data_IF_858537189028
#
_entry.id   IF_858537189028
#
_cell.length_a   1.000
_cell.length_b   1.000
_cell.length_c   1.000
_cell.angle_alpha   90.00
_cell.angle_beta   90.00
_cell.angle_gamma   90.00
#
_symmetry.space_group_name_H-M   'P 1'
#
loop_
_entity.id
_entity.type
_entity.pdbx_description
1 polymer ?
#
# COMPACT_ATOMS: atom_id res chain seq x y z
N UNK A 1 31.48 23.29 -32.62
CA UNK A 1 31.68 23.05 -31.21
C UNK A 1 31.17 21.57 -30.87
N UNK A 2 31.88 20.83 -29.96
CA UNK A 2 31.50 19.64 -29.27
C UNK A 2 30.31 19.75 -28.65
N UNK A 3 29.30 18.95 -28.81
CA UNK A 3 28.32 18.89 -28.08
C UNK A 3 29.09 18.29 -26.99
N UNK A 4 28.16 18.51 -25.49
CA UNK A 4 28.99 17.71 -24.11
C UNK A 4 28.12 17.17 -23.96
N UNK A 5 28.54 15.79 -23.78
CA UNK A 5 27.64 14.58 -23.69
C UNK A 5 27.45 14.79 -22.43
N UNK A 6 26.07 15.24 -22.04
CA UNK A 6 25.16 15.24 -20.57
C UNK A 6 25.63 13.49 -20.21
N UNK A 7 26.25 13.37 -19.19
CA UNK A 7 26.38 12.14 -18.50
C UNK A 7 24.93 11.75 -17.89
N UNK A 8 23.92 11.29 -18.05
CA UNK A 8 22.62 11.26 -17.25
C UNK A 8 23.13 9.71 -15.92
N UNK A 9 23.56 9.99 -14.83
CA UNK A 9 23.48 9.13 -13.92
C UNK A 9 22.31 8.48 -13.36
N UNK A 10 22.49 7.16 -13.98
CA UNK A 10 21.63 5.98 -13.57
C UNK A 10 21.19 5.89 -12.00
N UNK A 11 19.92 5.57 -11.52
CA UNK A 11 20.20 5.08 -10.61
C UNK A 11 20.49 3.85 -10.14
N UNK A 12 21.33 3.99 -9.12
CA UNK A 12 22.26 2.73 -8.77
C UNK A 12 22.58 3.03 -7.21
N UNK A 13 23.46 1.86 -6.81
CA UNK A 13 24.26 1.78 -5.29
C UNK A 13 25.06 2.97 -5.16
N UNK A 14 25.67 2.69 -6.31
CA UNK A 14 27.06 4.41 -5.99
C UNK A 14 26.60 5.40 -6.39
N UNK A 15 25.26 5.73 -6.82
CA UNK A 15 24.49 7.13 -6.49
C UNK A 15 23.81 7.04 -5.19
N UNK A 16 23.78 6.64 -4.26
CA UNK A 16 22.84 6.18 -3.05
C UNK A 16 24.65 6.61 -2.51
N UNK A 17 25.31 6.13 -2.63
CA UNK A 17 26.68 6.55 -1.94
C UNK A 17 26.81 7.94 -2.36
N UNK A 18 26.52 8.57 -3.15
CA UNK A 18 26.59 10.14 -3.43
C UNK A 18 26.09 11.18 -2.76
N UNK A 19 25.08 10.63 -1.95
CA UNK A 19 24.16 11.21 -0.65
C UNK A 19 25.14 11.57 0.27
N UNK A 20 26.41 10.72 0.27
CA UNK A 20 27.39 11.00 1.64
C UNK A 20 27.81 12.37 1.34
N UNK A 21 27.54 13.34 2.54
CA UNK A 21 28.37 14.47 2.65
C UNK A 21 29.70 14.80 2.73
N UNK A 22 30.49 13.89 3.40
CA UNK A 22 32.47 13.40 3.45
C UNK A 22 33.08 12.34 2.57
N UNK A 23 32.44 12.16 1.13
CA UNK A 23 32.88 10.74 0.32
C UNK A 23 34.52 10.72 0.59
N UNK A 24 34.99 12.01 0.57
CA UNK A 24 36.57 11.81 0.42
C UNK A 24 36.66 11.14 2.28
N UNK A 25 36.03 11.59 3.15
CA UNK A 25 36.36 11.34 4.42
C UNK A 25 36.49 10.29 5.00
N UNK A 26 35.62 9.30 4.32
CA UNK A 26 35.84 7.76 4.50
C UNK A 26 36.28 7.05 3.63
N UNK A 27 36.28 5.42 4.31
CA UNK A 27 37.29 4.31 3.52
C UNK A 27 35.77 3.86 2.57
N UNK A 28 36.08 3.24 1.82
CA UNK A 28 35.40 2.74 0.39
C UNK A 28 34.16 1.95 1.22
N UNK A 29 34.24 0.75 2.03
CA UNK A 29 33.84 -0.09 2.75
C UNK A 29 32.82 0.77 3.89
N UNK A 30 32.98 1.77 4.38
CA UNK A 30 31.73 2.71 4.50
C UNK A 30 30.97 3.44 4.08
N UNK A 31 31.75 3.50 2.66
CA UNK A 31 30.47 4.43 2.06
C UNK A 31 29.88 3.25 1.06
N UNK A 32 29.99 2.45 1.05
CA UNK A 32 29.44 1.14 1.09
C UNK A 32 28.63 0.54 1.96
N UNK A 33 28.58 0.57 3.32
CA UNK A 33 27.76 0.28 4.62
C UNK A 33 26.33 1.44 4.32
N UNK A 34 27.07 3.02 4.47
CA UNK A 34 25.87 4.03 4.20
C UNK A 34 24.80 4.04 2.67
N UNK A 35 25.40 3.12 1.64
CA UNK A 35 24.67 3.07 0.42
C UNK A 35 23.57 2.01 1.29
N UNK A 36 24.01 0.74 1.57
CA UNK A 36 23.12 -0.40 2.16
C UNK A 36 22.25 0.40 2.97
N UNK A 37 22.51 0.97 4.25
CA UNK A 37 21.91 1.22 5.24
C UNK A 37 20.70 2.33 4.64
N UNK A 38 21.17 3.25 3.73
CA UNK A 38 19.93 3.97 3.41
C UNK A 38 18.65 3.70 2.56
N UNK A 39 19.85 2.44 1.66
CA UNK A 39 18.25 1.46 1.01
C UNK A 39 17.73 0.71 1.58
N UNK A 40 17.71 0.48 2.95
CA UNK A 40 17.25 0.11 3.65
C UNK A 40 16.14 0.99 4.87
N UNK A 41 16.68 1.69 4.74
CA UNK A 41 15.88 2.46 6.21
C UNK A 41 14.21 2.93 5.39
N UNK A 42 13.68 2.71 6.66
CA UNK A 42 12.18 3.54 6.48
C UNK A 42 12.02 4.61 5.94
N UNK A 43 11.26 5.43 5.35
CA UNK A 43 11.32 6.49 5.16
C UNK A 43 10.17 7.38 6.89
N UNK A 44 11.03 8.48 7.58
CA UNK A 44 11.08 8.56 8.57
C UNK A 44 10.02 9.77 8.94
N UNK A 45 8.78 9.68 9.67
CA UNK A 45 7.88 11.34 9.77
C UNK A 45 8.41 12.07 9.58
N UNK A 46 8.41 13.18 8.86
CA UNK A 46 8.58 14.37 9.08
C UNK A 46 10.17 14.53 8.81
N UNK A 47 10.91 13.52 8.22
CA UNK A 47 12.33 13.65 7.49
C UNK A 47 12.48 15.41 7.20
N UNK A 48 14.07 15.64 7.86
CA UNK A 48 14.55 16.90 7.93
C UNK A 48 15.16 17.23 6.39
N UNK A 49 15.90 18.76 6.09
CA UNK A 49 16.69 18.42 5.50
C UNK A 49 18.51 18.38 5.61
N UNK A 50 19.07 17.70 5.30
CA UNK A 50 20.28 17.77 5.84
C UNK A 50 21.02 18.67 5.82
N UNK A 51 21.53 18.97 7.14
CA UNK A 51 22.50 20.22 7.21
C UNK A 51 23.66 20.65 6.10
N UNK A 52 24.41 19.58 5.70
CA UNK A 52 25.15 19.50 4.83
C UNK A 52 24.43 19.20 3.06
N UNK A 53 24.14 19.26 2.04
CA UNK A 53 24.18 18.92 1.34
C UNK A 53 24.61 18.50 0.24
N UNK A 54 24.29 17.40 -0.71
CA UNK A 54 25.28 16.75 -1.76
C UNK A 54 25.45 17.33 -3.08
N UNK A 55 23.82 17.95 -3.16
CA UNK A 55 23.04 18.52 -4.74
C UNK A 55 22.58 17.06 -5.20
N UNK A 56 22.94 16.16 -5.00
CA UNK A 56 22.31 15.25 -5.07
C UNK A 56 21.07 14.34 -4.94
N UNK A 57 21.06 15.09 -3.65
CA UNK A 57 19.11 14.45 -3.13
C UNK A 57 18.15 14.59 -4.20
N UNK A 58 18.18 16.08 -5.14
CA UNK A 58 17.32 16.45 -5.87
C UNK A 58 17.53 15.50 -7.06
N UNK A 59 18.41 15.07 -7.45
CA UNK A 59 18.66 14.01 -8.76
C UNK A 59 18.30 12.46 -8.21
N UNK A 60 18.27 11.96 -7.11
CA UNK A 60 18.32 10.87 -6.40
C UNK A 60 16.57 10.72 -6.47
N UNK A 61 15.92 11.90 -5.81
CA UNK A 61 14.59 12.29 -6.03
C UNK A 61 13.71 11.64 -6.78
N UNK A 62 14.31 12.56 -7.58
CA UNK A 62 13.67 11.96 -9.25
C UNK A 62 13.63 10.41 -9.29
N UNK A 63 14.35 9.69 -9.08
CA UNK A 63 14.01 8.19 -9.75
C UNK A 63 13.51 7.41 -8.55
N UNK A 64 13.46 7.67 -7.38
CA UNK A 64 13.21 7.03 -6.06
C UNK A 64 11.57 7.73 -5.57
N UNK A 65 10.67 6.30 -5.21
CA UNK A 65 9.75 6.58 -4.30
C UNK A 65 8.63 7.60 -5.18
N UNK A 66 8.27 7.49 -6.16
CA UNK A 66 7.76 8.32 -6.91
C UNK A 66 6.40 7.60 -7.73
N UNK A 67 5.33 7.91 -8.02
CA UNK A 67 4.54 7.67 -9.20
C UNK A 67 4.41 8.94 -9.75
N UNK A 68 4.80 8.37 -11.16
CA UNK A 68 4.71 9.46 -12.46
C UNK A 68 4.19 9.00 -13.93
N UNK A 69 3.78 10.19 -14.29
CA UNK A 69 3.24 10.36 -15.54
C UNK A 69 4.06 8.87 -16.11
N UNK A 70 4.17 8.21 -17.17
CA UNK A 70 5.08 7.63 -17.34
C UNK A 70 5.45 8.09 -19.41
N UNK A 71 4.24 9.50 -20.05
CA UNK A 71 4.69 8.69 -21.13
C UNK A 71 3.67 10.82 -21.31
N UNK A 72 3.02 11.71 -22.26
CA UNK A 72 2.54 12.07 -21.97
C UNK A 72 0.97 11.67 -22.54
N UNK A 73 -0.09 11.79 -21.53
CA UNK A 73 -1.13 11.01 -21.51
C UNK A 73 -2.37 12.00 -21.51
N UNK A 74 -3.29 11.43 -22.23
CA UNK A 74 -4.88 12.32 -22.59
C UNK A 74 -5.28 11.28 -21.05
N UNK A 75 -6.06 11.89 -20.14
CA UNK A 75 -6.25 10.65 -19.28
C UNK A 75 -8.14 10.33 -19.96
N UNK A 76 -8.50 8.96 -19.55
CA UNK A 76 -9.55 8.53 -20.49
C UNK A 76 -10.17 8.34 -19.15
N UNK A 77 -10.40 7.81 -18.29
CA UNK A 77 -10.82 7.63 -16.99
C UNK A 77 -10.05 7.48 -15.57
N UNK A 78 -10.50 8.02 -14.52
CA UNK A 78 -9.89 7.80 -13.01
C UNK A 78 -10.99 6.68 -12.46
N UNK A 79 -10.31 5.78 -11.89
CA UNK A 79 -10.80 4.69 -11.38
C UNK A 79 -10.58 4.04 -9.63
N UNK A 80 -11.31 4.65 -8.99
CA UNK A 80 -11.28 4.24 -7.86
C UNK A 80 -11.66 2.77 -6.83
N UNK A 81 -10.71 2.46 -6.75
CA UNK A 81 -10.88 0.87 -5.91
C UNK A 81 -12.09 0.89 -4.73
N UNK A 82 -12.45 1.77 -3.95
CA UNK A 82 -13.49 1.80 -3.32
C UNK A 82 -14.54 3.57 -3.52
N UNK A 83 -16.13 3.10 -3.28
CA UNK A 83 -16.72 3.97 -3.67
C UNK A 83 -16.65 5.39 -2.50
N UNK A 84 -16.41 6.32 -2.57
CA UNK A 84 -16.55 7.25 -1.73
C UNK A 84 -17.66 7.55 -0.51
N UNK A 85 -18.76 6.68 -1.45
CA UNK A 85 -19.62 6.53 -0.49
C UNK A 85 -20.22 5.83 0.54
N UNK A 86 -18.89 5.24 1.22
CA UNK A 86 -19.21 4.46 2.55
C UNK A 86 -18.51 5.43 3.59
N UNK A 87 -19.04 5.46 4.73
CA UNK A 87 -18.42 5.66 6.21
C UNK A 87 -17.00 6.11 6.19
N UNK A 88 -15.84 5.78 5.30
CA UNK A 88 -15.00 5.81 4.87
C UNK A 88 -14.51 7.57 5.04
N UNK A 89 -14.69 8.44 5.81
CA UNK A 89 -14.66 9.87 5.73
C UNK A 89 -13.55 10.54 4.74
N UNK A 90 -13.58 11.54 4.04
CA UNK A 90 -12.97 12.13 3.12
C UNK A 90 -11.33 12.40 3.43
N UNK A 91 -10.99 11.85 4.76
CA UNK A 91 -9.37 11.78 5.33
C UNK A 91 -8.89 10.32 4.65
N UNK A 92 -9.03 9.45 4.06
CA UNK A 92 -8.65 8.39 3.41
C UNK A 92 -8.41 8.55 2.08
N UNK A 93 -6.96 8.21 1.82
CA UNK A 93 -6.50 8.11 0.48
C UNK A 93 -7.31 6.77 0.25
N UNK A 94 -7.23 6.89 -1.11
CA UNK A 94 -8.03 5.31 -1.79
C UNK A 94 -7.29 5.29 -3.20
N UNK A 95 -7.22 3.80 -3.29
CA UNK A 95 -5.86 3.59 -4.64
C UNK A 95 -6.99 3.93 -5.66
N UNK A 96 -5.97 4.54 -6.53
CA UNK A 96 -6.68 4.83 -7.82
C UNK A 96 -5.92 4.46 -8.98
N UNK A 97 -6.90 4.05 -10.25
CA UNK A 97 -6.22 3.82 -11.18
C UNK A 97 -6.76 4.36 -12.37
N UNK A 98 -5.58 5.00 -12.97
CA UNK A 98 -5.60 6.34 -14.12
C UNK A 98 -5.59 5.60 -15.14
N UNK A 99 -6.69 5.44 -16.22
CA UNK A 99 -6.50 4.74 -17.62
C UNK A 99 -6.20 6.06 -18.17
N UNK A 100 -4.85 5.93 -19.60
CA UNK A 100 -4.85 7.02 -19.92
C UNK A 100 -4.67 6.63 -21.34
N UNK A 101 -4.82 8.08 -22.46
CA UNK A 101 -4.15 7.47 -24.03
C UNK A 101 -2.59 8.34 -23.79
N UNK A 102 -1.80 7.42 -24.10
CA UNK A 102 -0.47 7.62 -24.93
C UNK A 102 -0.52 8.36 -26.47
N UNK A 103 0.24 9.95 -25.84
CA UNK A 103 0.25 10.68 -26.94
C UNK A 103 1.65 11.06 -27.65
N UNK A 104 2.53 10.39 -27.10
CA UNK A 104 3.94 10.11 -27.70
C UNK A 104 3.89 9.19 -28.56
N UNK A 105 3.23 7.90 -28.82
CA UNK A 105 2.60 6.89 -29.84
C UNK A 105 2.18 7.30 -31.15
N UNK A 106 1.36 8.03 -30.87
CA UNK A 106 0.59 8.84 -32.16
C UNK A 106 -1.08 7.68 -32.34
N UNK A 107 -1.46 7.80 -33.23
CA UNK A 107 -2.94 7.15 -33.54
C UNK A 107 -4.15 8.34 -32.60
N UNK A 108 -3.78 9.47 -32.39
CA UNK A 108 -5.15 10.34 -31.41
C UNK A 108 -5.13 11.07 -32.59
N UNK A 109 -5.01 10.96 -34.23
CA UNK A 109 -5.97 12.15 -34.95
C UNK A 109 -6.39 11.20 -35.74
N UNK A 110 -7.80 11.23 -36.82
CA UNK A 110 -8.53 11.09 -37.71
C UNK A 110 -7.60 10.63 -38.80
N UNK A 111 -6.23 11.72 -39.16
CA UNK A 111 -5.57 11.38 -40.33
C UNK A 111 -4.06 10.62 -40.20
N UNK A 112 -3.69 10.45 -38.68
CA UNK A 112 -2.82 8.90 -38.40
C UNK A 112 -3.54 7.43 -38.21
N UNK A 113 -3.48 6.90 -39.06
CA UNK A 113 -3.45 5.25 -39.15
C UNK A 113 -2.86 4.55 -38.27
N UNK A 114 -1.78 4.79 -37.71
CA UNK A 114 -0.96 4.32 -36.27
C UNK A 114 -2.30 3.84 -35.14
N UNK A 115 -1.83 2.87 -34.86
CA UNK A 115 -2.86 1.96 -33.60
C UNK A 115 -3.11 3.27 -32.51
N UNK A 116 -3.92 3.90 -31.62
CA UNK A 116 -3.93 4.39 -30.31
C UNK A 116 -3.69 3.68 -29.39
N UNK A 117 -2.67 3.99 -28.45
CA UNK A 117 -2.23 3.50 -27.05
C UNK A 117 -2.71 3.78 -26.15
N UNK A 118 -3.08 2.96 -24.69
CA UNK A 118 -3.38 3.21 -23.82
C UNK A 118 -3.15 2.57 -22.80
N UNK A 119 -2.77 2.99 -21.41
CA UNK A 119 -1.76 2.61 -20.67
C UNK A 119 -2.67 2.83 -19.28
N UNK A 120 -2.40 2.16 -18.13
CA UNK A 120 -2.35 2.39 -16.81
C UNK A 120 -1.44 3.20 -16.09
N UNK A 121 -1.29 3.54 -14.76
CA UNK A 121 -0.94 4.36 -13.76
C UNK A 121 -1.82 3.98 -12.84
N UNK A 122 -1.53 3.20 -11.84
CA UNK A 122 -1.52 2.84 -10.33
C UNK A 122 -1.14 3.54 -9.01
N UNK A 123 -1.73 4.22 -8.48
CA UNK A 123 -1.35 5.20 -6.76
C UNK A 123 -2.32 4.21 -6.39
N UNK A 124 -1.30 3.57 -5.32
CA UNK A 124 -1.49 2.68 -4.49
C UNK A 124 -1.59 3.95 -2.91
N UNK A 125 -2.27 3.09 -1.93
CA UNK A 125 -1.98 3.85 -0.60
C UNK A 125 -0.38 4.17 0.04
N UNK A 126 -0.21 2.60 -0.01
CA UNK A 126 1.19 2.78 1.02
C UNK A 126 2.17 1.95 -0.60
N UNK A 127 3.44 1.65 -0.08
CA UNK A 127 4.83 1.01 -0.54
C UNK A 127 5.33 0.25 0.82
N UNK A 128 6.05 -1.03 0.74
CA UNK A 128 6.84 -1.65 1.15
C UNK A 128 8.32 -1.06 0.89
N UNK A 129 9.26 -0.99 1.61
CA UNK A 129 10.44 -0.41 1.44
C UNK A 129 11.69 -1.62 1.62
N UNK A 130 11.56 -1.80 2.82
CA UNK A 130 12.40 -3.39 3.26
C UNK A 130 11.48 -4.00 4.23
N UNK A 131 11.11 -5.30 3.88
CA UNK A 131 10.17 -6.65 4.62
C UNK A 131 9.13 -5.82 5.09
N UNK A 132 8.58 -5.71 6.30
CA UNK A 132 7.43 -4.93 6.58
C UNK A 132 7.03 -3.55 7.03
N UNK A 133 8.82 -2.62 6.69
CA UNK A 133 8.35 -1.34 6.77
C UNK A 133 8.68 -0.68 5.06
N UNK A 134 7.50 0.67 5.47
CA UNK A 134 6.78 1.20 4.26
C UNK A 134 6.64 2.68 4.44
N UNK A 135 6.10 2.85 3.46
CA UNK A 135 5.45 4.61 3.81
C UNK A 135 4.17 4.66 3.17
N UNK A 136 3.26 5.40 3.58
CA UNK A 136 1.92 5.82 2.96
C UNK A 136 2.04 7.29 2.03
N UNK A 137 2.44 6.93 0.60
CA UNK A 137 2.36 7.65 -0.45
C UNK A 137 1.14 9.15 -0.31
N UNK A 138 2.22 9.89 -0.25
CA UNK A 138 1.41 11.71 -0.59
C UNK A 138 1.02 12.03 -1.78
N UNK A 139 -0.12 12.27 -2.17
CA UNK A 139 -0.87 12.61 -3.35
C UNK A 139 -0.07 14.11 -3.21
N UNK A 140 0.27 14.47 -4.75
CA UNK A 140 0.59 15.92 -5.32
C UNK A 140 -0.99 16.81 -5.93
N UNK A 141 -0.98 17.91 -5.66
CA UNK A 141 -1.84 18.57 -6.37
C UNK A 141 -2.79 17.83 -7.43
N UNK A 142 -1.41 17.69 -8.35
CA UNK A 142 -1.28 17.07 -10.07
C UNK A 142 -2.56 15.62 -9.66
N UNK A 143 -2.02 14.62 -8.85
CA UNK A 143 -2.88 13.89 -9.03
C UNK A 143 -4.82 14.24 -8.06
N UNK A 144 -5.05 15.16 -7.71
CA UNK A 144 -5.89 15.20 -6.76
C UNK A 144 -7.07 16.11 -8.24
N UNK A 145 -6.49 16.73 -8.85
CA UNK A 145 -7.14 17.28 -10.29
C UNK A 145 -6.98 16.53 -11.39
N UNK A 146 -7.00 15.15 -11.27
CA UNK A 146 -7.79 14.16 -12.32
C UNK A 146 -8.99 14.03 -12.73
N UNK A 147 -8.73 14.25 -14.10
CA UNK A 147 -10.62 14.43 -14.58
C UNK A 147 -10.37 13.63 -15.86
N UNK A 148 -11.19 12.92 -16.17
CA UNK A 148 -11.30 12.94 -17.81
C UNK A 148 -11.11 13.89 -18.51
N UNK A 149 -10.61 13.64 -19.83
CA UNK A 149 -9.85 14.42 -20.86
C UNK A 149 -9.17 15.23 -20.88
N UNK A 150 -8.72 15.36 -19.80
CA UNK A 150 -7.10 16.16 -18.93
C UNK A 150 -5.94 15.71 -19.21
N UNK A 151 -5.06 16.41 -20.47
CA UNK A 151 -3.83 16.28 -20.83
C UNK A 151 -2.57 16.45 -19.69
N UNK A 152 -1.74 15.97 -19.56
CA UNK A 152 -0.77 15.47 -18.46
C UNK A 152 0.76 14.81 -19.10
N UNK A 153 1.02 15.92 -18.60
CA UNK A 153 2.51 16.00 -19.36
C UNK A 153 3.54 14.53 -18.98
N UNK A 154 4.33 14.22 -19.24
CA UNK A 154 5.22 12.82 -19.28
C UNK A 154 5.79 13.06 -17.73
N UNK A 155 6.63 12.25 -16.84
CA UNK A 155 7.31 12.84 -15.55
C UNK A 155 6.41 13.54 -14.24
N UNK A 156 5.27 13.99 -14.92
CA UNK A 156 4.43 14.81 -14.03
C UNK A 156 4.78 13.90 -12.81
N UNK A 157 4.81 14.23 -11.34
CA UNK A 157 4.54 13.57 -10.09
C UNK A 157 3.26 13.23 -9.78
N UNK A 158 2.52 12.28 -9.45
CA UNK A 158 0.96 11.95 -9.22
C UNK A 158 0.90 12.04 -7.81
N UNK A 159 2.25 10.84 -7.16
CA UNK A 159 2.08 10.66 -5.75
C UNK A 159 3.81 10.66 -5.28
N UNK A 160 4.38 11.03 -4.32
CA UNK A 160 5.37 10.65 -3.64
C UNK A 160 5.67 10.39 -2.30
N UNK A 161 6.29 9.68 -1.87
CA UNK A 161 7.15 9.65 -0.86
C UNK A 161 6.54 10.27 0.54
N UNK A 162 6.90 10.37 1.86
CA UNK A 162 6.97 11.47 2.73
C UNK A 162 8.74 12.16 2.42
N UNK A 163 9.61 11.41 2.32
CA UNK A 163 11.01 10.78 2.52
C UNK A 163 11.01 12.54 1.20
N UNK A 164 10.56 12.61 -0.05
CA UNK A 164 10.79 13.21 -0.88
C UNK A 164 9.55 14.94 -0.98
N UNK A 165 10.25 16.05 -0.50
CA UNK A 165 9.36 17.28 -0.22
C UNK A 165 8.94 17.58 -1.50
N UNK A 166 8.48 19.00 -1.63
CA UNK A 166 7.79 19.33 -2.17
C UNK A 166 8.73 19.85 -3.59
N UNK A 167 10.41 20.10 -3.41
CA UNK A 167 10.99 20.29 -4.45
C UNK A 167 10.93 19.03 -5.17
N UNK A 168 11.36 18.27 -4.97
CA UNK A 168 11.67 16.59 -5.46
C UNK A 168 12.99 16.44 -5.02
N UNK A 169 13.23 16.66 -3.56
CA UNK A 169 14.69 16.27 -2.80
C UNK A 169 14.46 15.24 -1.79
N UNK A 170 15.56 14.61 -2.01
CA UNK A 170 15.11 13.47 -1.26
C UNK A 170 15.96 13.72 0.18
N UNK A 171 15.30 13.19 1.54
CA UNK A 171 15.05 13.45 2.40
C UNK A 171 15.06 12.09 3.21
N UNK A 172 16.12 11.80 4.10
CA UNK A 172 15.99 10.43 4.75
C UNK A 172 16.47 10.33 6.16
N UNK A 173 16.05 11.45 6.50
CA UNK A 173 16.48 11.50 8.30
C UNK A 173 16.07 12.63 8.92
N UNK A 174 16.44 12.82 9.78
CA UNK A 174 16.45 13.94 11.05
C UNK A 174 17.78 14.33 11.89
N UNK A 175 18.15 15.52 11.75
CA UNK A 175 18.77 16.38 12.32
C UNK A 175 19.41 15.92 13.84
N UNK A 176 20.00 15.68 14.48
CA UNK A 176 20.40 16.06 15.64
C UNK A 176 21.62 15.91 16.16
N UNK A 177 21.13 16.58 17.38
CA UNK A 177 22.25 17.14 18.45
C UNK A 177 22.73 15.86 18.71
N UNK A 178 24.20 15.73 19.08
CA UNK A 178 24.76 14.48 19.97
C UNK A 178 25.93 15.42 20.59
N UNK A 179 26.22 14.33 21.86
CA UNK A 179 26.73 14.40 23.05
C UNK A 179 27.24 13.53 22.90
N UNK A 180 28.43 13.38 22.98
CA UNK A 180 29.45 12.52 23.09
C UNK A 180 30.02 12.49 24.72
N UNK A 181 29.73 11.15 25.48
CA UNK A 181 29.84 10.80 26.57
C UNK A 181 29.68 9.08 27.19
N UNK A 182 30.02 9.02 28.11
CA UNK A 182 30.08 7.64 28.86
C UNK A 182 29.42 7.49 29.71
N UNK A 183 28.26 6.40 29.44
CA UNK A 183 26.95 6.05 30.30
C UNK A 183 27.53 4.55 30.77
N UNK A 184 27.23 4.04 32.06
CA UNK A 184 27.16 2.89 32.60
C UNK A 184 26.39 1.76 31.68
N UNK A 185 25.24 2.17 31.17
CA UNK A 185 24.51 1.18 30.45
C UNK A 185 24.85 1.29 28.89
N UNK A 186 25.47 2.02 28.31
CA UNK A 186 25.75 2.06 27.06
C UNK A 186 27.60 1.99 26.62
N UNK A 187 27.78 0.90 25.89
CA UNK A 187 28.65 0.55 25.33
C UNK A 187 29.36 0.16 24.44
N UNK A 188 30.50 0.67 23.96
CA UNK A 188 30.91 0.88 22.27
C UNK A 188 30.33 1.57 21.04
N UNK A 189 28.88 0.87 20.68
CA UNK A 189 28.32 1.63 19.50
C UNK A 189 27.12 1.45 19.88
N UNK A 190 26.35 1.65 21.08
CA UNK A 190 25.23 1.94 22.17
C UNK A 190 25.11 3.41 22.27
N UNK A 191 23.51 4.32 21.88
CA UNK A 191 23.77 5.46 21.83
C UNK A 191 21.92 5.30 23.10
N UNK A 192 21.73 6.57 23.41
CA UNK A 192 20.90 6.61 24.28
C UNK A 192 20.40 8.08 23.49
N UNK A 193 19.09 7.65 23.22
CA UNK A 193 18.10 8.89 22.45
C UNK A 193 17.25 9.28 23.71
N UNK A 194 16.79 10.77 23.29
CA UNK A 194 16.11 11.68 23.92
C UNK A 194 14.73 10.73 23.48
N UNK A 195 13.46 11.00 24.60
CA UNK A 195 12.32 10.18 24.15
C UNK A 195 11.65 10.81 23.22
N UNK A 196 11.67 12.43 23.40
CA UNK A 196 11.08 13.17 22.20
C UNK A 196 11.99 13.31 21.15
N UNK A 197 12.73 12.78 20.84
CA UNK A 197 13.73 12.37 19.79
C UNK A 197 13.61 11.91 19.04
N UNK A 198 13.63 10.41 19.90
CA UNK A 198 12.53 9.17 18.96
C UNK A 198 10.79 9.03 18.73
N UNK A 199 10.03 9.93 19.72
CA UNK A 199 8.47 10.04 19.08
C UNK A 199 8.95 11.12 18.03
N UNK A 200 9.93 11.99 17.81
CA UNK A 200 9.93 12.90 16.50
C UNK A 200 10.42 12.10 15.43
N UNK A 201 11.06 10.73 15.15
CA UNK A 201 11.67 9.60 14.14
C UNK A 201 10.88 8.62 13.94
N UNK A 202 9.61 9.02 14.01
CA UNK A 202 8.92 7.55 13.92
C UNK A 202 9.07 6.99 12.34
N UNK A 203 8.68 6.36 12.06
CA UNK A 203 8.23 4.93 10.74
C UNK A 203 7.08 4.03 10.35
N UNK A 204 6.70 4.00 9.83
CA UNK A 204 5.58 3.01 9.05
C UNK A 204 5.83 1.75 8.99
N UNK A 205 5.51 0.46 9.83
CA UNK A 205 5.05 -0.76 9.66
C UNK A 205 4.22 -1.16 8.90
N UNK A 206 3.85 -2.23 8.70
CA UNK A 206 2.64 -2.78 7.84
C UNK A 206 2.69 -4.42 8.06
N UNK A 207 1.32 -5.07 8.62
CA UNK A 207 0.95 -5.99 8.71
C UNK A 207 0.26 -6.57 8.63
N UNK A 208 0.48 -7.75 7.42
CA UNK A 208 -0.74 -8.90 6.99
C UNK A 208 -1.42 -9.49 7.12
N UNK A 209 -2.68 -9.93 7.49
CA UNK A 209 -3.75 -10.61 8.52
C UNK A 209 -4.33 -11.38 6.77
N UNK A 210 -4.45 -12.80 6.91
CA UNK A 210 -5.29 -13.55 6.50
C UNK A 210 -6.77 -14.45 7.82
N UNK A 211 -7.52 -13.94 7.17
CA UNK A 211 -8.73 -14.47 7.64
C UNK A 211 -9.39 -15.17 7.17
N UNK A 212 -9.87 -16.74 7.70
CA UNK A 212 -10.79 -17.70 6.99
C UNK A 212 -11.73 -17.97 7.59
N UNK A 213 -12.85 -18.35 7.30
CA UNK A 213 -13.73 -18.85 7.82
C UNK A 213 -15.01 -19.55 6.38
N UNK A 214 -15.72 -20.85 7.15
CA UNK A 214 -16.08 -21.58 6.87
C UNK A 214 -17.46 -21.37 7.90
N UNK A 215 -18.39 -23.09 7.22
CA UNK A 215 -19.93 -22.67 7.99
C UNK A 215 -20.06 -23.72 9.64
N UNK A 216 -18.73 -24.17 9.81
CA UNK A 216 -19.04 -24.58 11.27
C UNK A 216 -18.70 -23.26 12.15
N UNK A 217 -17.81 -22.43 11.70
CA UNK A 217 -17.46 -21.22 12.40
C UNK A 217 -18.01 -20.25 12.14
N UNK A 218 -18.38 -19.61 13.30
CA UNK A 218 -19.35 -18.26 13.16
C UNK A 218 -18.61 -17.03 13.34
N UNK A 219 -18.61 -16.02 12.55
CA UNK A 219 -17.49 -15.01 12.50
C UNK A 219 -18.09 -13.42 13.68
N UNK A 220 -17.81 -13.55 14.71
CA UNK A 220 -18.15 -12.51 15.75
C UNK A 220 -18.38 -11.00 14.84
N UNK A 221 -19.28 -10.55 15.81
CA UNK A 221 -19.51 -8.76 15.82
C UNK A 221 -18.53 -7.94 16.58
N UNK A 222 -17.36 -7.83 16.52
CA UNK A 222 -16.35 -7.18 17.29
C UNK A 222 -16.48 -6.26 16.86
N UNK A 223 -16.76 -5.44 15.73
CA UNK A 223 -16.85 -4.03 15.50
C UNK A 223 -17.88 -3.17 15.01
N UNK A 224 -19.00 -4.16 15.17
CA UNK A 224 -20.63 -4.00 14.38
C UNK A 224 -21.21 -3.17 16.21
N UNK A 225 -22.48 -3.03 15.86
CA UNK A 225 -23.32 -2.88 16.74
C UNK A 225 -24.76 -3.90 16.30
N UNK A 226 -25.75 -3.04 17.08
CA UNK A 226 -27.03 -4.17 16.67
C UNK A 226 -27.70 -3.88 15.73
N UNK A 227 -27.53 -3.11 14.85
CA UNK A 227 -27.89 -2.76 13.31
C UNK A 227 -26.63 -3.20 12.34
N UNK A 228 -25.78 -2.91 12.97
CA UNK A 228 -24.28 -2.94 11.34
C UNK A 228 -23.49 -4.52 11.81
N UNK A 229 -23.77 -5.58 11.25
CA UNK A 229 -22.65 -6.85 11.61
C UNK A 229 -21.62 -6.37 11.13
N UNK A 230 -20.23 -6.11 11.35
CA UNK A 230 -19.04 -5.67 11.58
C UNK A 230 -17.91 -6.87 12.20
N UNK A 231 -17.37 -7.39 11.52
CA UNK A 231 -16.51 -9.03 11.50
C UNK A 231 -15.15 -8.35 11.67
N UNK A 232 -14.78 -7.16 10.92
CA UNK A 232 -13.02 -6.99 11.14
C UNK A 232 -13.55 -5.25 11.33
N UNK A 233 -12.44 -4.32 11.37
CA UNK A 233 -12.21 -3.14 11.16
C UNK A 233 -12.06 -2.73 10.03
N UNK A 234 -13.22 -1.95 9.18
CA UNK A 234 -12.93 -0.72 7.89
C UNK A 234 -11.65 -0.48 7.67
N UNK A 235 -11.43 0.28 6.73
CA UNK A 235 -10.25 0.54 6.10
C UNK A 235 -10.56 2.51 6.39
N UNK A 236 -9.03 2.34 7.45
CA UNK A 236 -9.15 3.30 8.41
C UNK A 236 -9.42 3.48 9.18
N UNK A 237 -10.27 2.70 9.83
CA UNK A 237 -10.27 2.16 11.09
C UNK A 237 -9.08 1.61 12.07
N UNK A 238 -9.34 1.78 13.27
CA UNK A 238 -8.18 1.72 14.46
C UNK A 238 -8.56 -0.35 14.68
N UNK A 239 -7.47 -1.14 14.82
CA UNK A 239 -7.85 -1.89 16.13
C UNK A 239 -8.10 -1.95 17.11
N UNK A 240 -8.96 -2.91 17.55
CA UNK A 240 -9.54 -2.16 19.10
C UNK A 240 -8.01 -2.41 19.98
N UNK A 241 -8.01 -2.07 21.26
CA UNK A 241 -7.19 -1.90 22.32
C UNK A 241 -6.60 -3.29 22.60
N UNK A 242 -7.68 -4.42 22.45
CA UNK A 242 -7.07 -5.81 23.03
C UNK A 242 -6.09 -6.23 21.58
N UNK A 243 -5.97 -5.70 20.72
CA UNK A 243 -5.29 -6.00 19.36
C UNK A 243 -6.23 -6.79 18.50
N UNK A 244 -7.16 -7.54 18.87
CA UNK A 244 -8.41 -8.40 18.34
C UNK A 244 -8.72 -7.95 16.47
N UNK A 245 -8.25 -8.39 15.77
CA UNK A 245 -8.78 -8.28 14.29
C UNK A 245 -10.11 -8.57 13.95
N UNK A 246 -10.17 -10.17 14.61
CA UNK A 246 -11.21 -10.79 13.62
C UNK A 246 -10.73 -12.23 14.60
N UNK A 247 -12.31 -12.77 15.38
CA UNK A 247 -12.21 -13.90 15.83
C UNK A 247 -13.78 -14.48 15.08
N UNK A 248 -13.27 -15.92 15.26
CA UNK A 248 -14.37 -16.81 14.95
C UNK A 248 -14.91 -17.51 16.02
N UNK A 249 -16.01 -18.20 16.61
CA UNK A 249 -16.94 -19.12 17.60
C UNK A 249 -17.09 -20.02 17.00
N UNK A 250 -16.50 -21.57 17.14
CA UNK A 250 -17.47 -22.59 17.24
C UNK A 250 -18.65 -22.57 18.11
N UNK A 251 -19.41 -23.60 16.73
CA UNK A 251 -20.80 -23.42 17.39
C UNK A 251 -20.97 -25.10 18.48
N UNK A 252 -21.13 -24.96 19.33
CA UNK A 252 -21.64 -26.07 20.47
C UNK A 252 -23.20 -26.54 20.07
N UNK A 253 -23.59 -27.90 19.45
CA UNK A 253 -24.72 -28.32 19.79
C UNK A 253 -25.61 -28.53 21.03
N UNK A 254 -26.74 -27.69 21.10
CA UNK A 254 -27.13 -27.54 22.56
C UNK A 254 -27.44 -26.00 22.89
N UNK A 255 -25.88 -25.47 22.44
CA UNK A 255 -25.82 -23.90 23.55
C UNK A 255 -25.78 -22.77 22.03
N UNK A 256 -26.77 -23.23 20.98
CA UNK A 256 -26.80 -22.42 20.07
C UNK A 256 -27.37 -21.35 20.64
N UNK A 257 -28.83 -21.31 21.22
CA UNK A 257 -29.22 -20.18 21.46
C UNK A 257 -28.40 -18.78 22.39
N UNK A 258 -27.87 -19.65 22.99
CA UNK A 258 -27.02 -18.68 24.30
C UNK A 258 -25.81 -18.12 23.08
N UNK A 259 -25.07 -18.93 22.25
CA UNK A 259 -23.61 -18.67 21.72
C UNK A 259 -23.69 -17.73 20.76
N UNK A 260 -25.12 -17.57 19.62
CA UNK A 260 -25.76 -16.90 19.01
C UNK A 260 -26.49 -15.60 19.46
N UNK A 261 -26.57 -15.52 20.80
CA UNK A 261 -27.36 -14.19 21.14
C UNK A 261 -26.58 -12.75 20.94
N UNK A 262 -27.21 -11.73 20.52
CA UNK A 262 -26.14 -10.09 20.03
C UNK A 262 -25.19 -10.28 20.86
N UNK A 263 -25.48 -10.21 22.41
CA UNK A 263 -24.38 -9.64 23.18
C UNK A 263 -23.51 -10.69 23.45
N UNK A 264 -23.24 -12.28 22.95
CA UNK A 264 -22.41 -13.58 23.42
C UNK A 264 -21.84 -13.22 21.84
N UNK A 265 -22.22 -12.42 21.28
CA UNK A 265 -21.38 -12.57 19.30
C UNK A 265 -20.41 -11.16 19.19
N UNK A 266 -20.60 -10.01 20.27
CA UNK A 266 -20.16 -9.10 20.26
C UNK A 266 -19.36 -9.01 21.40
N UNK A 267 -18.80 -10.19 21.91
CA UNK A 267 -17.79 -10.49 23.14
C UNK A 267 -17.09 -11.69 22.51
N UNK A 268 -15.26 -10.99 22.42
CA UNK A 268 -14.69 -11.80 22.42
C UNK A 268 -13.94 -12.70 23.46
N UNK A 269 -13.98 -14.14 24.27
CA UNK A 269 -13.61 -14.76 24.70
C UNK A 269 -12.33 -15.68 24.90
N UNK A 270 -11.67 -16.62 25.76
CA UNK A 270 -10.52 -17.03 25.52
C UNK A 270 -10.31 -18.47 24.75
N UNK A 271 -12.05 -18.88 24.31
CA UNK A 271 -12.30 -20.04 23.79
C UNK A 271 -12.55 -19.87 22.19
N UNK A 272 -12.66 -18.49 22.10
CA UNK A 272 -12.67 -18.14 20.09
C UNK A 272 -11.23 -18.30 19.48
N UNK A 273 -11.42 -18.56 18.52
CA UNK A 273 -10.21 -18.16 17.97
C UNK A 273 -10.13 -17.22 17.20
N UNK A 274 -8.86 -15.99 17.57
CA UNK A 274 -8.70 -14.98 17.28
C UNK A 274 -7.78 -14.85 16.55
N UNK A 275 -7.67 -13.88 15.70
CA UNK A 275 -6.71 -12.69 15.06
C UNK A 275 -5.96 -11.66 15.97
N UNK A 276 -5.19 -11.66 16.08
CA UNK A 276 -4.77 -10.70 16.96
C UNK A 276 -3.63 -9.82 16.33
N UNK A 277 -3.64 -8.25 16.04
CA UNK A 277 -2.41 -7.64 15.89
C UNK A 277 -1.79 -7.12 16.91
N UNK A 278 -0.07 -7.76 16.79
CA UNK A 278 0.81 -7.63 18.05
C UNK A 278 1.25 -5.53 18.49
N UNK A 279 0.85 -5.08 17.29
CA UNK A 279 1.42 -3.92 17.18
C UNK A 279 0.21 -3.09 17.71
N UNK A 280 0.30 -1.90 18.78
CA UNK A 280 -0.53 -1.07 19.34
C UNK A 280 -0.83 0.17 18.23
N UNK A 281 -2.00 0.64 18.19
CA UNK A 281 -2.61 2.04 17.03
C UNK A 281 -2.83 1.25 15.49
N UNK A 282 -2.78 0.00 15.68
CA UNK A 282 -2.39 -0.56 14.23
C UNK A 282 -3.98 -0.04 13.77
N UNK A 283 -3.95 0.14 12.16
CA UNK A 283 -5.05 0.63 11.66
C UNK A 283 -5.29 0.16 10.29
N UNK A 284 -6.22 -0.63 9.70
CA UNK A 284 -6.37 -1.34 8.53
C UNK A 284 -5.94 -0.20 7.17
N UNK A 285 -5.47 -0.28 5.84
CA UNK A 285 -5.14 0.56 5.37
C UNK A 285 -5.82 -0.54 4.24
N UNK A 286 -6.13 -1.38 3.72
CA UNK A 286 -6.46 -2.81 2.83
C UNK A 286 -7.16 -3.53 3.35
N UNK A 287 -8.25 -3.92 2.46
CA UNK A 287 -9.54 -4.94 2.36
C UNK A 287 -9.44 -5.95 1.39
N UNK A 288 -9.11 -6.85 1.19
CA UNK A 288 -9.30 -7.76 -0.08
C UNK A 288 -10.23 -8.92 0.19
N UNK A 289 -11.31 -9.47 -0.69
CA UNK A 289 -11.83 -10.51 -0.34
C UNK A 289 -12.08 -11.26 -1.40
N UNK A 290 -12.07 -12.93 -1.52
CA UNK A 290 -11.96 -13.74 -1.91
C UNK A 290 -13.05 -14.55 -1.36
N UNK A 291 -14.46 -14.82 -2.65
CA UNK A 291 -15.55 -15.82 -1.76
C UNK A 291 -15.63 -17.04 -2.34
N UNK A 292 -15.41 -18.20 -2.15
CA UNK A 292 -14.92 -19.58 -3.33
C UNK A 292 -16.31 -20.49 -2.16
N UNK A 293 -17.25 -20.48 -2.69
CA UNK A 293 -18.89 -20.93 -2.53
C UNK A 293 -18.29 -22.30 -2.96
N UNK A 294 -19.04 -22.97 -1.74
CA UNK A 294 -18.50 -24.82 -1.97
C UNK A 294 -20.18 -25.91 -1.80
N UNK A 295 -20.90 -24.63 -2.59
CA UNK A 295 -22.27 -25.38 -2.87
C UNK A 295 -23.36 -24.29 -2.15
N UNK A 296 -24.22 -24.88 -1.36
CA UNK A 296 -25.53 -24.10 -0.50
C UNK A 296 -24.43 -23.03 0.54
N UNK A 297 -24.19 -21.79 0.60
CA UNK A 297 -24.23 -20.62 1.57
C UNK A 297 -23.71 -21.84 3.07
N UNK A 298 -22.64 -21.25 3.86
CA UNK A 298 -22.78 -22.42 4.99
C UNK A 298 -22.40 -21.40 5.81
N UNK A 299 -22.56 -20.09 6.13
CA UNK A 299 -22.44 -19.01 6.51
C UNK A 299 -23.58 -18.76 6.88
N UNK A 300 -24.20 -18.55 8.64
CA UNK A 300 -25.35 -17.99 8.52
C UNK A 300 -25.96 -16.84 7.77
N UNK A 301 -27.11 -16.79 7.28
CA UNK A 301 -27.20 -15.11 7.24
C UNK A 301 -27.55 -13.90 8.09
N UNK A 302 -26.53 -13.33 7.15
CA UNK A 302 -26.22 -11.55 7.97
C UNK A 302 -25.03 -11.39 8.74
N UNK A 303 -24.46 -12.36 8.97
CA UNK A 303 -22.78 -12.13 9.37
C UNK A 303 -22.34 -12.28 8.21
N UNK A 304 -22.21 -12.27 6.68
CA UNK A 304 -20.96 -12.10 5.80
C UNK A 304 -21.58 -11.00 5.66
N UNK A 305 -22.09 -9.84 6.09
CA UNK A 305 -22.98 -8.18 5.34
C UNK A 305 -21.56 -7.61 4.94
N UNK A 306 -20.81 -7.46 6.29
CA UNK A 306 -19.61 -6.73 5.69
C UNK A 306 -18.62 -7.22 4.76
N UNK A 307 -18.24 -8.58 4.61
CA UNK A 307 -17.05 -9.42 3.53
C UNK A 307 -17.98 -9.37 2.04
N UNK A 308 -19.41 -9.21 2.05
CA UNK A 308 -20.70 -8.94 0.52
C UNK A 308 -20.29 -7.66 0.30
N UNK A 309 -20.16 -6.55 1.31
CA UNK A 309 -19.99 -5.48 0.76
C UNK A 309 -18.51 -4.82 0.17
N UNK A 310 -17.99 -5.36 0.54
CA UNK A 310 -16.09 -5.51 0.03
C UNK A 310 -15.99 -6.07 -1.13
N UNK A 311 -16.88 -7.58 -1.48
CA UNK A 311 -16.77 -7.96 -2.47
C UNK A 311 -17.32 -6.89 -3.81
N UNK A 312 -18.30 -6.54 -3.27
CA UNK A 312 -19.71 -5.65 -4.36
C UNK A 312 -18.52 -4.73 -4.81
N UNK A 313 -17.80 -3.63 -3.83
CA UNK A 313 -17.32 -2.84 -3.87
C UNK A 313 -16.22 -3.22 -4.84
N UNK A 314 -15.45 -4.58 -4.47
CA UNK A 314 -14.12 -4.71 -5.48
C UNK A 314 -14.89 -5.22 -6.94
N UNK A 315 -15.79 -5.65 -6.92
CA UNK A 315 -16.35 -6.16 -8.39
C UNK A 315 -16.86 -4.88 -9.29
N UNK A 316 -17.23 -3.72 -8.48
CA UNK A 316 -17.27 -2.31 -9.44
C UNK A 316 -16.26 -1.67 -10.02
N UNK A 317 -15.07 -1.77 -9.44
CA UNK A 317 -14.20 -1.72 -9.69
C UNK A 317 -13.64 -2.43 -10.62
N UNK A 318 -13.70 -3.72 -10.82
CA UNK A 318 -13.62 -4.12 -12.02
C UNK A 318 -14.56 -4.14 -13.09
N UNK A 319 -15.52 -3.91 -12.85
CA UNK A 319 -16.62 -3.56 -14.11
C UNK A 319 -16.38 -2.20 -14.36
N UNK A 320 -15.91 -1.02 -13.51
CA UNK A 320 -15.68 0.13 -14.57
C UNK A 320 -14.77 0.44 -15.63
N UNK A 321 -13.40 -0.59 -14.58
CA UNK A 321 -12.34 -0.72 -15.74
C UNK A 321 -12.69 -1.96 -17.17
N UNK A 322 -13.96 -2.54 -17.22
CA UNK A 322 -14.03 -3.22 -17.90
C UNK A 322 -14.81 -2.38 -19.38
N UNK A 323 -15.62 -1.26 -18.68
CA UNK A 323 -16.53 -0.44 -19.23
C UNK A 323 -15.57 0.44 -19.68
N UNK A 324 -14.51 1.00 -19.10
CA UNK A 324 -13.40 1.98 -19.97
C UNK A 324 -12.96 0.95 -20.73
N UNK A 325 -12.54 -0.08 -20.98
CA UNK A 325 -12.18 -0.92 -22.04
C UNK A 325 -13.22 -1.00 -22.94
N UNK A 326 -14.25 -1.05 -22.93
CA UNK A 326 -15.38 -1.67 -23.68
C UNK A 326 -15.53 -0.17 -23.93
N UNK A 327 -15.32 0.59 -23.92
CA UNK A 327 -15.30 2.53 -24.95
C UNK A 327 -14.44 2.51 -25.18
N UNK A 328 -13.57 2.31 -24.91
CA UNK A 328 -12.16 2.36 -26.29
C UNK A 328 -12.43 1.36 -27.18
N UNK A 329 -12.51 0.31 -27.12
CA UNK A 329 -12.91 -0.79 -27.99
C UNK A 329 -14.14 -0.25 -29.24
N UNK A 330 -15.17 0.27 -28.66
CA UNK A 330 -15.68 0.90 -29.20
C UNK A 330 -15.68 2.41 -30.18
N UNK A 331 -14.56 3.09 -29.85
CA UNK A 331 -14.25 3.82 -29.97
C UNK A 331 -13.40 3.79 -31.79
N UNK A 332 -12.54 2.94 -30.99
CA UNK A 332 -11.35 2.41 -31.82
C UNK A 332 -11.15 1.28 -32.98
N UNK A 333 -12.48 0.79 -32.73
CA UNK A 333 -12.73 -0.78 -32.96
C UNK A 333 -11.51 -2.00 -32.87
N UNK A 334 -10.51 -2.53 -34.02
CA UNK A 334 -9.46 -3.21 -33.37
C UNK A 334 -7.99 -2.00 -33.49
N UNK A 335 -8.05 -1.00 -33.79
CA UNK A 335 -7.04 -0.04 -34.28
C UNK A 335 -6.21 0.72 -33.20
N UNK A 336 -6.08 -0.49 -31.93
CA UNK A 336 -5.41 0.48 -30.90
C UNK A 336 -4.62 -1.22 -29.52
N UNK A 337 -3.78 -0.41 -29.25
CA UNK A 337 -2.98 -1.59 -28.40
C UNK A 337 -2.91 -0.92 -26.92
N UNK A 338 -3.17 -2.05 -25.97
CA UNK A 338 -2.81 -1.92 -24.87
C UNK A 338 -1.50 -2.15 -24.36
N UNK A 339 -0.79 -1.01 -23.25
CA UNK A 339 -0.11 -1.74 -22.29
C UNK A 339 0.28 -3.26 -21.50
N UNK A 340 1.31 -3.70 -21.20
CA UNK A 340 1.04 -4.73 -20.24
C UNK A 340 0.37 -4.88 -19.50
N UNK A 341 0.43 -3.87 -18.59
CA UNK A 341 -0.15 -3.50 -17.33
C UNK A 341 -1.34 -3.36 -17.38
N UNK A 342 -2.06 -2.81 -18.62
CA UNK A 342 -3.45 -2.79 -18.54
C UNK A 342 -3.49 -3.78 -19.36
N UNK A 343 -4.02 -4.78 -19.49
CA UNK A 343 -3.82 -6.02 -20.22
C UNK A 343 -3.95 -7.00 -18.95
N UNK A 344 -3.05 -7.02 -18.06
CA UNK A 344 -2.53 -7.77 -16.68
C UNK A 344 -4.06 -7.47 -15.84
N UNK A 345 -4.16 -5.97 -15.75
CA UNK A 345 -5.36 -5.80 -15.15
C UNK A 345 -6.70 -6.06 -15.38
N UNK A 346 -6.83 -6.03 -17.00
CA UNK A 346 -7.97 -6.61 -17.34
C UNK A 346 -8.79 -8.03 -17.06
N UNK A 347 -7.39 -9.37 -17.07
CA UNK A 347 -7.09 -10.32 -17.00
C UNK A 347 -7.20 -10.55 -15.57
N UNK A 348 -7.12 -10.21 -14.64
CA UNK A 348 -7.26 -10.27 -13.29
C UNK A 348 -8.84 -9.60 -12.85
N UNK A 349 -9.00 -8.54 -13.47
CA UNK A 349 -10.74 -7.93 -13.51
C UNK A 349 -11.32 -9.02 -14.20
N UNK A 350 -11.24 -9.88 -15.18
CA UNK A 350 -12.36 -10.94 -15.67
C UNK A 350 -12.19 -12.34 -14.65
N UNK A 351 -10.99 -12.31 -14.05
CA UNK A 351 -11.44 -13.15 -12.90
C UNK A 351 -12.30 -12.79 -11.70
N UNK A 352 -11.84 -11.70 -11.42
CA UNK A 352 -12.88 -11.36 -10.11
C UNK A 352 -14.21 -11.23 -10.34
N UNK A 353 -14.66 -10.71 -11.56
CA UNK A 353 -16.11 -10.68 -12.56
C UNK A 353 -16.70 -12.03 -12.94
N UNK A 354 -15.49 -13.14 -12.59
CA UNK A 354 -16.67 -14.92 -12.93
C UNK A 354 -17.90 -15.10 -11.72
N UNK A 355 -19.08 -14.92 -12.47
CA UNK A 355 -20.34 -15.71 -11.47
C UNK A 355 -19.48 -16.99 -10.78
N UNK A 356 -19.23 -17.26 -9.95
CA UNK A 356 -18.32 -18.40 -9.61
C UNK A 356 -19.83 -19.84 -9.51
N UNK A 357 -20.95 -18.62 -9.22
CA UNK A 357 -22.31 -19.95 -9.06
C UNK A 357 -22.92 -20.20 -10.56
N UNK A 358 -21.93 -19.99 -11.67
CA UNK A 358 -22.54 -20.23 -12.90
C UNK A 358 -21.59 -21.44 -13.30
N UNK A 359 -20.09 -20.96 -13.22
CA UNK A 359 -19.32 -21.51 -13.86
C UNK A 359 -18.29 -22.60 -12.84
N UNK A 360 -18.80 -23.01 -11.79
CA UNK A 360 -18.37 -23.81 -10.56
C UNK A 360 -17.21 -24.88 -11.54
N UNK A 361 -17.31 -25.39 -12.57
CA UNK A 361 -16.69 -26.16 -12.87
C UNK A 361 -15.34 -26.08 -13.51
N UNK A 362 -14.78 -24.29 -13.43
CA UNK A 362 -13.59 -24.23 -14.36
C UNK A 362 -12.64 -23.56 -13.38
N UNK A 363 -12.80 -23.04 -12.15
CA UNK A 363 -12.10 -22.30 -11.36
C UNK A 363 -12.44 -23.04 -10.05
N UNK A 364 -11.46 -23.60 -9.97
CA UNK A 364 -10.82 -24.24 -7.86
C UNK A 364 -10.03 -23.53 -7.28
N UNK A 365 -10.39 -22.59 -6.38
CA UNK A 365 -9.68 -21.39 -5.49
C UNK A 365 -9.17 -22.39 -4.95
N UNK A 366 -7.55 -22.71 -5.05
CA UNK A 366 -6.35 -23.28 -3.99
C UNK A 366 -5.30 -22.40 -3.56
N UNK A 367 -5.56 -22.60 -2.56
CA UNK A 367 -4.08 -21.93 -1.54
C UNK A 367 -2.86 -23.22 -0.75
N UNK A 368 -2.22 -23.06 -1.09
CA UNK A 368 -0.95 -24.30 -0.98
C UNK A 368 -1.40 -26.09 -1.12
N UNK A 369 -2.28 -26.60 -2.47
CA UNK A 369 -2.53 -27.67 -2.72
C UNK A 369 -3.81 -27.48 -2.08
N UNK A 370 -4.82 -27.23 -1.02
CA UNK A 370 -5.68 -27.29 0.16
C UNK A 370 -6.66 -26.24 -0.91
N UNK A 371 -8.35 -26.44 -0.71
CA UNK A 371 -9.55 -25.49 -1.54
C UNK A 371 -9.29 -24.43 -0.38
N UNK A 372 -9.68 -23.37 -0.83
CA UNK A 372 -9.55 -22.23 0.35
C UNK A 372 -11.04 -22.21 0.78
N UNK A 373 -11.09 -21.83 1.86
CA UNK A 373 -12.33 -21.53 2.92
C UNK A 373 -13.34 -20.78 1.97
N UNK A 374 -14.67 -21.17 2.17
CA UNK A 374 -15.80 -20.01 1.36
C UNK A 374 -15.56 -18.47 1.69
N UNK A 375 -15.00 -18.03 2.55
CA UNK A 375 -14.60 -16.65 3.01
C UNK A 375 -13.03 -16.37 3.31
N UNK A 376 -12.53 -15.44 2.03
CA UNK A 376 -10.94 -15.50 2.58
C UNK A 376 -10.72 -14.14 2.61
N UNK A 377 -10.58 -13.57 3.69
CA UNK A 377 -9.93 -11.91 3.64
C UNK A 377 -8.50 -11.47 3.99
N UNK A 378 -8.37 -10.83 3.12
CA UNK A 378 -6.93 -10.32 3.60
C UNK A 378 -6.60 -8.94 4.11
N UNK A 379 -6.33 -8.39 5.36
CA UNK A 379 -6.19 -7.35 5.99
C UNK A 379 -5.04 -6.83 5.80
N UNK A 380 -4.44 -5.42 5.73
CA UNK A 380 -3.32 -5.14 5.71
C UNK A 380 -3.77 -3.82 6.39
N UNK A 381 -2.91 -3.90 7.50
CA UNK A 381 -3.12 -2.72 8.79
C UNK A 381 -1.57 -1.82 8.72
N UNK A 382 -1.46 -0.72 8.84
CA UNK A 382 0.20 0.03 9.53
C UNK A 382 -0.33 0.49 10.87
N UNK A 383 1.34 0.17 11.18
CA UNK A 383 1.45 1.07 12.60
C UNK A 383 2.49 1.73 12.28
N UNK A 384 2.50 2.97 13.49
CA UNK A 384 3.47 3.53 13.94
C UNK A 384 4.48 3.13 14.92
N UNK A 385 5.96 3.16 14.38
CA UNK A 385 6.78 2.30 15.29
C UNK A 385 7.84 3.57 15.24
N UNK A 386 8.59 3.38 16.78
CA UNK A 386 9.12 4.60 17.32
C UNK A 386 10.32 4.14 17.65
N UNK A 387 11.60 4.11 17.24
CA UNK A 387 12.80 4.42 17.93
C UNK A 387 13.12 3.76 18.86
N UNK A 388 12.94 2.14 19.62
CA UNK A 388 13.30 1.86 21.16
C UNK A 388 14.62 1.28 20.99
N UNK A 389 15.16 0.68 22.49
CA UNK A 389 16.26 -0.48 22.40
C UNK A 389 15.89 -1.51 21.64
N UNK A 390 17.40 -1.74 21.29
CA UNK A 390 17.51 -2.90 20.23
C UNK A 390 17.16 -2.12 18.48
N UNK A 391 16.59 -1.15 18.49
CA UNK A 391 16.90 -0.20 16.78
C UNK A 391 18.29 -0.25 16.48
N UNK A 392 18.37 -0.09 15.23
CA UNK A 392 19.45 0.03 14.75
C UNK A 392 19.42 1.51 14.13
N UNK A 393 20.58 2.68 14.75
CA UNK A 393 20.53 4.00 13.69
C UNK A 393 21.73 3.82 13.12
N UNK A 394 21.79 4.36 11.76
CA UNK A 394 22.68 4.77 11.20
C UNK A 394 23.06 6.64 11.08
N UNK A 395 24.42 6.89 11.06
CA UNK A 395 24.97 8.30 10.93
C UNK A 395 24.99 9.20 9.18
N UNK A 396 25.21 9.64 9.15
CA UNK A 396 25.18 10.17 7.68
C UNK A 396 26.64 9.81 6.97
N UNK A 397 27.54 9.46 7.58
CA UNK A 397 28.43 8.49 7.37
C UNK A 397 28.33 6.90 7.04
N UNK A 398 27.66 6.58 7.58
CA UNK A 398 27.40 4.64 7.61
C UNK A 398 27.72 4.56 8.88
N UNK A 399 27.88 4.87 10.13
CA UNK A 399 28.45 4.67 10.91
C UNK A 399 27.18 4.04 11.69
N UNK A 400 26.81 2.38 12.25
CA UNK A 400 25.54 2.02 12.97
C UNK A 400 25.77 2.30 14.19
N UNK A 401 24.73 2.48 15.07
CA UNK A 401 24.61 2.75 16.40
C UNK A 401 23.29 1.74 16.73
N UNK A 402 23.11 1.39 18.15
CA UNK A 402 22.39 0.57 18.58
C UNK A 402 21.90 0.97 20.01
N UNK A 403 20.47 1.68 19.79
CA UNK A 403 19.41 2.06 20.93
C UNK A 403 19.34 1.43 22.09
#
# INVERSE_FOLDING_TARGET
MAEAKVFTLRPSLLQIASLNSFPGGVSTSRGDMFASEIGQAPPVQGAEVKLIQTGMEREYGKYTHQIKMPVNGVIQRVVNQYSANGTMGLRYQIPTTVIFQDMDFGGGSLRDKRPARFGVVHIPIYSLNHHVLGFDFVRTPAARSLQNGIAIPKDTVLARSPSIDSNGDYRYGKNANILLGSFPEVRQDGVVLRRGYAEASKFKGYGEMTIQFDGDEVPLNLYGDDKNYKIFPDIGEEVRSDGVVFATRRLIPGLYPIQLSRRALQQYMDTDDGKIAKEDNARVVSVEVIYAPKGKPTTPVGMDVQPRQYLERQRQYYQELRSAYDEIRQRHGSNFVLSPDFQNLLVRGEMNLIDHGRDRQRITFVESGSPLSEWTIKITYSYDITPTIGHKLADQNGKTMLV
#
